data_IF_597981444276
#
_entry.id   IF_597981444276
#
_cell.length_a   1.000
_cell.length_b   1.000
_cell.length_c   1.000
_cell.angle_alpha   90.00
_cell.angle_beta   90.00
_cell.angle_gamma   90.00
#
_symmetry.space_group_name_H-M   'P 1'
#
loop_
_entity.id
_entity.type
_entity.pdbx_description
1 polymer ?
#
# COMPACT_ATOMS: atom_id res chain seq x y z
N UNK A 1 30.53 -41.32 5.73
CA UNK A 1 29.48 -41.27 4.90
C UNK A 1 28.14 -41.15 6.11
N UNK A 2 27.97 -40.01 5.99
CA UNK A 2 26.55 -39.88 6.91
C UNK A 2 25.71 -40.12 5.65
N UNK A 3 24.18 -40.18 6.32
CA UNK A 3 23.07 -40.21 4.74
C UNK A 3 22.68 -38.94 5.09
N UNK A 4 22.57 -38.43 3.70
CA UNK A 4 21.91 -37.09 3.60
C UNK A 4 20.47 -37.63 3.87
N UNK A 5 19.66 -37.37 4.89
CA UNK A 5 18.56 -37.71 4.84
C UNK A 5 17.91 -36.49 4.41
N UNK A 6 17.81 -36.90 2.68
CA UNK A 6 16.77 -36.49 2.15
C UNK A 6 15.66 -35.42 2.76
N UNK A 7 15.43 -34.43 3.47
CA UNK A 7 14.56 -34.44 4.20
C UNK A 7 13.38 -33.74 2.77
N UNK A 8 12.51 -34.78 2.90
CA UNK A 8 11.38 -34.96 1.50
C UNK A 8 10.73 -34.13 1.74
N UNK A 9 11.35 -32.60 1.48
CA UNK A 9 10.13 -31.59 0.76
C UNK A 9 9.65 -32.34 -0.11
N UNK A 10 8.40 -32.74 0.37
CA UNK A 10 7.36 -33.30 -0.46
C UNK A 10 6.81 -32.27 -1.26
N UNK A 11 7.49 -32.05 -2.44
CA UNK A 11 7.35 -31.53 -3.67
C UNK A 11 5.80 -31.88 -4.17
N UNK A 12 4.79 -30.68 -3.56
CA UNK A 12 3.43 -31.17 -4.68
C UNK A 12 3.80 -30.96 -5.70
N UNK A 13 3.42 -32.20 -6.39
CA UNK A 13 3.65 -32.19 -7.97
C UNK A 13 3.07 -31.46 -8.81
N UNK A 14 2.06 -31.15 -8.56
CA UNK A 14 1.20 -29.46 -8.72
C UNK A 14 1.74 -28.36 -8.40
N UNK A 15 2.50 -27.98 -7.31
CA UNK A 15 3.19 -26.99 -6.82
C UNK A 15 4.74 -26.99 -6.62
N UNK A 16 5.32 -28.48 -7.38
CA UNK A 16 7.14 -28.49 -7.23
C UNK A 16 7.50 -27.81 -8.14
N UNK A 17 6.98 -27.80 -9.32
CA UNK A 17 7.36 -26.33 -10.20
C UNK A 17 7.27 -24.91 -10.14
N UNK A 18 6.54 -24.83 -8.45
CA UNK A 18 6.14 -23.41 -8.07
C UNK A 18 6.82 -23.41 -7.12
N UNK A 19 7.40 -24.07 -6.25
CA UNK A 19 7.82 -24.13 -4.90
C UNK A 19 9.52 -23.01 -5.04
N UNK A 20 10.39 -23.47 -5.92
CA UNK A 20 11.81 -22.94 -5.51
C UNK A 20 11.76 -21.86 -6.69
N UNK A 21 10.72 -21.77 -7.89
CA UNK A 21 10.70 -20.38 -9.05
C UNK A 21 9.93 -19.17 -8.53
N UNK A 22 8.67 -19.62 -7.93
CA UNK A 22 7.89 -18.83 -6.64
C UNK A 22 8.46 -18.09 -5.37
N UNK A 23 9.20 -18.34 -4.69
CA UNK A 23 10.06 -17.58 -4.43
C UNK A 23 11.01 -16.30 -4.78
N UNK A 24 11.37 -16.45 -5.96
CA UNK A 24 12.35 -15.44 -7.06
C UNK A 24 10.73 -14.82 -7.58
N UNK A 25 9.89 -15.17 -8.38
CA UNK A 25 9.08 -14.68 -8.68
C UNK A 25 8.65 -13.64 -8.21
N UNK A 26 7.89 -14.49 -6.80
CA UNK A 26 7.65 -13.30 -5.37
C UNK A 26 8.37 -11.89 -5.49
N UNK A 27 9.58 -12.29 -5.05
CA UNK A 27 10.13 -11.10 -4.66
C UNK A 27 10.45 -9.94 -6.43
N UNK A 28 10.71 -10.75 -7.44
CA UNK A 28 10.58 -10.22 -8.37
C UNK A 28 9.24 -9.08 -9.06
N UNK A 29 8.39 -9.76 -8.51
CA UNK A 29 6.89 -8.99 -8.74
C UNK A 29 6.39 -7.82 -7.58
N UNK A 30 6.77 -8.39 -6.17
CA UNK A 30 7.40 -7.02 -5.73
C UNK A 30 7.99 -6.13 -6.15
N UNK A 31 9.47 -6.48 -6.34
CA UNK A 31 10.09 -5.42 -7.12
C UNK A 31 9.78 -4.65 -7.78
N UNK A 32 9.02 -5.21 -8.80
CA UNK A 32 8.38 -4.77 -10.07
C UNK A 32 7.47 -3.57 -9.60
N UNK A 33 6.31 -3.99 -8.69
CA UNK A 33 5.21 -3.46 -8.51
C UNK A 33 5.95 -1.87 -7.62
N UNK A 34 7.11 -2.08 -6.44
CA UNK A 34 7.85 -1.27 -5.83
C UNK A 34 8.11 -0.19 -7.54
N UNK A 35 9.12 -0.76 -8.30
CA UNK A 35 9.59 -0.07 -9.17
C UNK A 35 8.63 1.01 -9.95
N UNK A 36 6.93 0.59 -10.38
CA UNK A 36 5.98 1.49 -11.15
C UNK A 36 5.28 1.91 -9.97
N UNK A 37 5.04 1.89 -8.69
CA UNK A 37 4.36 2.91 -8.02
C UNK A 37 5.62 3.71 -7.65
N UNK A 38 6.60 3.26 -7.40
CA UNK A 38 7.77 4.84 -7.02
C UNK A 38 7.48 5.56 -8.15
N UNK A 39 8.15 5.21 -9.72
CA UNK A 39 8.41 5.74 -10.70
C UNK A 39 7.00 6.37 -11.34
N UNK A 40 5.81 5.99 -10.87
CA UNK A 40 4.57 6.85 -10.75
C UNK A 40 4.34 8.05 -9.95
N UNK A 41 4.52 7.83 -8.62
CA UNK A 41 4.08 8.46 -7.81
C UNK A 41 4.99 10.08 -8.01
N UNK A 42 6.32 9.93 -7.99
CA UNK A 42 7.73 10.52 -8.19
C UNK A 42 7.14 11.17 -9.14
N UNK A 43 6.58 10.53 -10.86
CA UNK A 43 6.46 11.49 -12.16
C UNK A 43 5.08 12.82 -11.65
N UNK A 44 4.59 11.87 -10.73
CA UNK A 44 3.05 12.90 -10.28
C UNK A 44 3.57 14.44 -9.39
N UNK A 45 4.35 13.83 -8.84
CA UNK A 45 5.09 14.95 -7.80
C UNK A 45 6.00 15.70 -8.31
N UNK A 46 6.88 15.56 -9.09
CA UNK A 46 7.29 16.39 -10.24
C UNK A 46 6.76 17.37 -10.79
N UNK A 47 5.95 16.63 -11.66
CA UNK A 47 4.59 17.07 -12.65
C UNK A 47 4.01 18.43 -11.99
N UNK A 48 3.45 18.20 -10.89
CA UNK A 48 2.93 18.82 -9.74
C UNK A 48 4.09 19.94 -9.60
N UNK A 49 5.02 19.97 -9.33
CA UNK A 49 5.84 20.88 -8.21
C UNK A 49 6.76 21.48 -9.68
N UNK A 50 6.56 21.43 -11.11
CA UNK A 50 6.74 22.22 -12.20
C UNK A 50 8.44 21.82 -12.38
N UNK A 51 9.12 20.74 -12.11
CA UNK A 51 10.53 20.90 -11.61
C UNK A 51 11.43 20.86 -13.00
N UNK A 52 10.82 20.30 -14.40
CA UNK A 52 11.98 20.25 -15.24
C UNK A 52 10.95 19.95 -16.56
N UNK A 53 11.24 19.73 -17.73
CA UNK A 53 10.46 19.17 -19.40
C UNK A 53 10.19 18.01 -18.90
N UNK A 54 8.50 17.73 -19.74
CA UNK A 54 8.21 16.27 -19.46
C UNK A 54 9.78 15.27 -20.03
N UNK A 55 10.47 14.98 -20.88
CA UNK A 55 11.33 13.98 -20.88
C UNK A 55 12.72 13.81 -20.31
N UNK A 56 12.58 15.07 -19.22
CA UNK A 56 13.86 15.04 -17.77
C UNK A 56 12.38 14.13 -16.64
N UNK A 57 11.37 14.91 -16.83
CA UNK A 57 10.62 14.39 -15.57
C UNK A 57 10.03 12.59 -15.85
N UNK A 58 10.56 11.93 -17.36
CA UNK A 58 10.24 10.75 -17.21
C UNK A 58 11.63 10.26 -17.10
N UNK A 59 12.75 10.81 -17.71
CA UNK A 59 14.13 10.23 -17.84
C UNK A 59 14.19 10.26 -15.64
N UNK A 60 14.08 10.51 -14.67
CA UNK A 60 14.37 11.01 -13.46
C UNK A 60 12.73 9.77 -12.56
N UNK A 61 11.85 9.79 -12.99
CA UNK A 61 11.10 8.81 -12.47
C UNK A 61 11.52 7.35 -13.16
N UNK A 62 11.86 6.94 -14.17
CA UNK A 62 12.11 5.66 -14.39
C UNK A 62 13.60 5.55 -13.73
N UNK A 63 14.68 6.31 -13.33
CA UNK A 63 15.73 6.18 -12.26
C UNK A 63 15.46 5.91 -11.01
N UNK A 64 14.32 6.69 -10.60
CA UNK A 64 13.46 6.42 -9.12
C UNK A 64 12.68 5.21 -9.07
N UNK A 65 12.29 5.00 -10.49
CA UNK A 65 11.87 3.65 -10.30
C UNK A 65 12.52 2.43 -10.53
N UNK A 66 14.05 2.30 -11.01
CA UNK A 66 14.80 1.39 -11.28
C UNK A 66 15.25 1.24 -9.85
N UNK A 67 15.51 2.71 -8.78
CA UNK A 67 16.14 2.19 -7.80
C UNK A 67 15.51 1.41 -6.25
N UNK A 68 14.04 2.02 -6.77
CA UNK A 68 13.05 1.37 -5.97
C UNK A 68 12.88 -0.26 -6.45
N UNK A 69 12.99 -0.65 -7.96
CA UNK A 69 12.65 -1.90 -7.87
C UNK A 69 13.75 -2.89 -7.37
N UNK A 70 15.77 -2.02 -6.96
CA UNK A 70 16.69 -2.94 -6.85
C UNK A 70 16.56 -2.84 -5.18
N UNK A 71 16.16 -1.77 -4.31
CA UNK A 71 15.89 -1.69 -3.26
C UNK A 71 14.57 -1.06 -2.41
N UNK A 72 13.50 -1.65 -2.78
CA UNK A 72 12.27 -1.18 -2.31
C UNK A 72 11.77 -0.50 -1.25
N UNK A 73 12.83 -0.68 0.07
CA UNK A 73 12.84 0.55 0.95
C UNK A 73 13.48 1.25 1.22
N UNK A 74 14.81 1.45 -0.40
CA UNK A 74 15.00 2.98 -0.52
C UNK A 74 13.98 3.65 -1.44
N UNK A 75 13.26 2.77 -2.56
CA UNK A 75 12.41 3.71 -2.92
C UNK A 75 11.84 4.32 -2.24
N UNK A 76 11.04 3.63 -1.36
CA UNK A 76 9.69 4.03 -0.26
C UNK A 76 10.60 5.32 0.71
N UNK A 77 11.80 5.41 0.93
CA UNK A 77 12.27 6.48 1.59
C UNK A 77 12.66 7.76 0.85
N UNK A 78 13.16 7.20 -0.61
CA UNK A 78 12.92 8.71 -1.87
C UNK A 78 11.97 9.32 -1.97
N UNK A 79 10.93 8.35 -2.05
CA UNK A 79 9.47 8.90 -2.72
C UNK A 79 9.23 9.72 -0.98
N UNK A 80 9.48 9.84 0.07
CA UNK A 80 9.08 9.93 0.82
C UNK A 80 9.90 11.30 1.34
N UNK A 81 10.95 11.63 1.20
CA UNK A 81 11.89 12.92 1.06
C UNK A 81 11.45 13.35 0.07
N UNK A 82 11.20 13.07 -1.08
CA UNK A 82 10.84 13.86 -2.22
C UNK A 82 9.42 14.55 -2.07
N UNK A 83 8.16 13.49 -1.42
CA UNK A 83 7.27 14.37 -1.52
C UNK A 83 7.40 15.28 -0.14
N UNK A 84 8.23 15.22 1.16
CA UNK A 84 8.18 15.99 1.91
C UNK A 84 9.28 17.49 0.97
N UNK A 85 10.22 17.27 0.79
CA UNK A 85 10.90 18.55 0.47
C UNK A 85 10.05 19.30 -0.83
N UNK A 86 9.04 18.75 -2.26
CA UNK A 86 8.44 19.29 -2.90
C UNK A 86 7.27 19.89 -2.11
N UNK A 87 6.90 19.46 -1.23
CA UNK A 87 5.64 20.22 -0.68
C UNK A 87 5.72 21.30 -0.15
N UNK A 88 6.94 20.89 1.05
CA UNK A 88 7.62 21.98 1.95
C UNK A 88 7.79 23.15 0.83
N UNK A 89 8.49 23.12 -0.31
CA UNK A 89 9.04 24.18 -0.77
C UNK A 89 7.72 25.37 -1.68
N UNK A 90 6.77 23.89 -1.73
CA UNK A 90 5.39 24.89 -2.73
C UNK A 90 4.88 25.28 -1.45
N UNK A 91 4.54 25.06 -0.22
CA UNK A 91 3.87 25.81 1.22
C UNK A 91 4.58 26.47 1.49
N UNK A 92 6.05 26.85 1.44
CA UNK A 92 7.14 27.61 2.01
C UNK A 92 6.47 28.95 0.79
N UNK A 93 6.67 28.27 -0.29
CA UNK A 93 6.46 29.99 -1.73
C UNK A 93 4.96 30.28 -1.09
N UNK A 94 4.40 29.85 -1.60
CA UNK A 94 2.51 30.12 -0.85
C UNK A 94 2.26 30.94 0.24
N UNK A 95 2.81 29.93 1.23
CA UNK A 95 2.07 30.19 2.75
C UNK A 95 3.30 30.75 3.87
N UNK A 96 4.27 30.86 3.58
CA UNK A 96 6.00 31.15 4.21
C UNK A 96 6.32 30.28 5.08
N UNK A 97 7.17 30.59 5.93
CA UNK A 97 7.83 29.37 6.37
C UNK A 97 6.89 28.76 8.09
N UNK A 98 6.34 29.88 8.45
CA UNK A 98 5.53 29.72 9.37
C UNK A 98 4.43 28.67 9.46
N UNK A 99 3.94 28.33 8.08
CA UNK A 99 2.96 27.25 7.84
C UNK A 99 3.71 25.95 7.50
N UNK A 100 4.71 26.35 6.53
CA UNK A 100 5.68 24.91 6.07
C UNK A 100 6.28 24.50 7.70
N UNK A 101 7.17 25.19 8.25
CA UNK A 101 7.59 24.15 9.50
C UNK A 101 7.49 23.16 10.34
N UNK A 102 6.04 23.27 10.79
CA UNK A 102 4.72 22.71 11.59
C UNK A 102 4.72 21.46 10.99
N UNK A 103 4.19 21.36 9.79
CA UNK A 103 3.83 20.50 8.58
C UNK A 103 4.92 19.33 8.15
N UNK A 104 5.91 20.00 7.85
CA UNK A 104 7.33 19.57 7.75
C UNK A 104 7.99 18.44 8.78
N UNK A 105 7.85 19.12 9.85
CA UNK A 105 8.43 18.37 11.13
C UNK A 105 7.31 17.22 11.06
N UNK A 106 6.08 17.21 11.43
CA UNK A 106 4.98 16.38 11.88
C UNK A 106 4.99 15.12 10.98
N UNK A 107 5.48 15.21 9.23
CA UNK A 107 5.60 14.82 8.38
C UNK A 107 7.25 14.34 8.55
N UNK A 108 7.73 14.77 8.84
CA UNK A 108 9.40 14.33 8.99
C UNK A 108 9.64 13.01 9.72
N UNK A 109 8.45 12.98 10.94
CA UNK A 109 8.64 12.64 12.28
C UNK A 109 7.94 11.23 11.91
N UNK A 110 6.74 11.44 11.41
CA UNK A 110 5.87 10.17 11.27
C UNK A 110 6.09 9.08 9.95
N UNK A 111 6.88 9.76 9.06
CA UNK A 111 7.63 8.71 8.29
C UNK A 111 9.20 8.71 8.70
N UNK A 112 9.77 8.91 9.60
CA UNK A 112 10.95 8.29 10.07
C UNK A 112 10.76 7.91 10.49
N UNK A 113 9.42 7.67 11.51
CA UNK A 113 9.45 6.39 12.39
C UNK A 113 8.37 5.46 12.19
N UNK A 114 7.33 5.07 10.88
CA UNK A 114 7.17 4.29 10.11
C UNK A 114 8.22 3.53 9.40
N UNK A 115 9.03 4.05 8.73
CA UNK A 115 10.52 3.73 8.32
C UNK A 115 11.09 2.91 9.38
N UNK A 116 11.71 3.77 10.33
CA UNK A 116 12.42 2.36 11.38
C UNK A 116 11.62 1.46 11.75
N UNK A 117 10.51 1.78 12.00
CA UNK A 117 9.65 0.95 12.34
C UNK A 117 9.37 -0.61 11.11
N UNK A 118 9.10 -0.46 10.22
CA UNK A 118 8.69 -1.19 8.89
C UNK A 118 9.23 -1.21 8.20
N UNK A 119 9.57 0.13 7.42
CA UNK A 119 9.78 0.23 5.87
C UNK A 119 11.52 -0.13 5.57
N UNK A 120 12.36 -0.29 6.85
CA UNK A 120 13.85 -0.40 6.96
C UNK A 120 13.59 -2.13 6.57
N UNK A 121 12.67 -2.85 7.64
CA UNK A 121 13.09 -4.19 7.02
C UNK A 121 12.49 -4.70 5.98
N UNK A 122 11.21 -4.50 6.53
CA UNK A 122 10.32 -5.14 5.22
C UNK A 122 9.77 -4.65 3.83
N UNK A 123 10.13 -5.02 2.61
CA UNK A 123 9.99 -4.73 1.72
C UNK A 123 8.82 -4.62 1.16
N UNK A 124 7.92 -5.40 1.46
CA UNK A 124 6.77 -5.56 1.60
C UNK A 124 5.98 -4.55 1.91
N UNK A 125 6.23 -4.23 3.05
CA UNK A 125 5.38 -2.63 3.95
C UNK A 125 6.09 -1.41 2.66
N UNK A 126 7.15 -1.79 2.27
CA UNK A 126 7.91 -0.22 1.75
C UNK A 126 6.83 -0.20 0.46
N UNK A 127 6.80 -1.43 -0.69
CA UNK A 127 5.69 -1.58 -1.21
C UNK A 127 4.29 -1.15 -1.35
N UNK A 128 3.64 -1.58 -0.55
CA UNK A 128 2.32 -1.50 0.12
C UNK A 128 2.25 0.17 0.11
N UNK A 129 2.76 0.38 0.77
CA UNK A 129 3.02 2.04 1.11
C UNK A 129 3.21 2.98 -0.12
N UNK A 130 4.14 3.06 -0.94
CA UNK A 130 4.35 3.44 -2.39
C UNK A 130 3.01 3.03 -3.19
N UNK A 131 2.84 1.87 -2.95
CA UNK A 131 1.41 1.90 -4.05
C UNK A 131 0.22 2.33 -3.39
N UNK A 132 -0.54 2.51 -2.08
CA UNK A 132 -1.10 3.26 -1.95
C UNK A 132 -1.12 4.83 -2.54
N UNK A 133 0.15 5.16 -1.81
CA UNK A 133 0.51 6.96 -2.52
C UNK A 133 0.22 7.17 -4.18
N UNK A 134 1.02 5.90 -5.16
CA UNK A 134 0.44 5.78 -6.47
C UNK A 134 -0.61 6.00 -6.57
N UNK A 135 -1.33 4.78 -6.41
CA UNK A 135 -2.88 4.72 -6.86
C UNK A 135 -3.74 5.57 -5.81
N UNK A 136 -3.62 6.21 -5.25
CA UNK A 136 -4.41 7.22 -4.03
C UNK A 136 -4.59 8.55 -5.04
N UNK A 137 -3.04 9.04 -5.80
CA UNK A 137 -2.80 10.16 -6.48
C UNK A 137 -3.48 10.51 -8.00
N UNK A 138 -3.29 9.12 -8.43
CA UNK A 138 -3.75 8.42 -9.88
C UNK A 138 -5.69 8.62 -9.90
N UNK A 139 -6.50 7.71 -8.69
CA UNK A 139 -7.50 8.09 -8.80
C UNK A 139 -8.14 9.36 -8.08
N UNK A 140 -7.05 9.61 -7.13
CA UNK A 140 -8.19 10.46 -6.54
C UNK A 140 -8.91 9.57 -5.33
N UNK A 141 -8.72 8.23 -4.91
CA UNK A 141 -10.15 7.48 -4.30
C UNK A 141 -8.48 6.61 -3.52
N UNK A 142 -8.25 7.59 -2.55
CA UNK A 142 -7.45 6.59 -1.56
C UNK A 142 -7.86 5.61 -0.87
N UNK A 143 -8.92 5.34 -0.94
CA UNK A 143 -9.66 4.10 -0.54
C UNK A 143 -9.47 2.47 -1.49
N UNK A 144 -9.62 3.12 -2.65
CA UNK A 144 -9.18 2.10 -3.94
C UNK A 144 -7.45 1.85 -3.61
N UNK A 145 -7.15 2.70 -3.34
CA UNK A 145 -5.13 2.37 -2.99
C UNK A 145 -5.64 1.74 -1.63
N UNK A 146 -6.09 1.81 -0.66
CA UNK A 146 -6.00 1.03 0.34
C UNK A 146 -6.40 -0.34 0.37
N UNK A 147 -7.22 -0.34 -0.55
CA UNK A 147 -7.36 -1.86 -1.12
C UNK A 147 -6.52 -2.93 -1.73
N UNK A 148 -6.09 -2.22 -3.07
CA UNK A 148 -5.10 -2.60 -3.42
C UNK A 148 -3.60 -2.85 -2.18
N UNK A 149 -3.37 -1.92 -1.69
CA UNK A 149 -2.14 -1.98 -0.68
C UNK A 149 -2.61 -2.82 0.54
N UNK A 150 -3.98 -3.22 0.71
CA UNK A 150 -4.28 -4.54 1.79
C UNK A 150 -3.51 -5.62 1.15
N UNK A 151 -4.29 -5.84 -0.63
CA UNK A 151 -4.03 -6.83 -0.96
C UNK A 151 -2.62 -7.62 -1.20
N UNK A 152 -1.25 -6.33 -1.66
CA UNK A 152 0.15 -6.59 -1.50
C UNK A 152 0.15 -6.86 0.05
N UNK A 153 0.01 -6.12 0.96
CA UNK A 153 0.57 -6.72 2.07
C UNK A 153 -0.39 -7.41 3.01
N UNK A 154 -1.54 -8.15 2.64
CA UNK A 154 -1.95 -9.35 3.10
C UNK A 154 -1.18 -10.21 2.78
N UNK A 155 -0.42 -10.60 1.53
CA UNK A 155 0.30 -11.32 1.22
C UNK A 155 1.90 -11.69 1.45
N UNK A 156 2.31 -10.54 1.94
CA UNK A 156 3.81 -10.99 2.41
C UNK A 156 4.15 -10.39 3.61
N UNK A 157 2.99 -9.81 4.36
CA UNK A 157 3.15 -9.48 5.55
C UNK A 157 2.41 -9.60 6.93
N UNK A 158 2.54 -9.60 8.25
CA UNK A 158 1.65 -10.28 9.17
C UNK A 158 0.85 -9.57 9.60
N UNK A 159 -0.62 -10.06 10.11
CA UNK A 159 -1.53 -8.98 10.39
C UNK A 159 -1.44 -7.48 11.11
N UNK A 160 -0.41 -7.59 11.40
CA UNK A 160 -0.56 -6.27 12.43
C UNK A 160 0.84 -4.87 10.99
N UNK A 161 1.61 -5.62 10.95
CA UNK A 161 2.24 -5.17 9.70
C UNK A 161 1.54 -4.89 8.55
N UNK A 162 0.39 -5.75 7.96
CA UNK A 162 -0.02 -5.73 6.86
C UNK A 162 -1.06 -4.17 7.78
N UNK A 163 -1.93 -4.16 8.57
CA UNK A 163 -2.71 -3.10 9.17
C UNK A 163 -1.63 -2.11 9.27
N UNK A 164 -0.55 -1.65 9.56
CA UNK A 164 0.53 -0.12 9.95
C UNK A 164 0.70 -0.09 8.45
N UNK A 165 1.03 -0.84 6.98
CA UNK A 165 1.48 -0.66 6.27
C UNK A 165 0.31 0.33 4.84
N UNK A 166 -0.80 -0.31 5.35
CA UNK A 166 -2.21 0.14 4.53
C UNK A 166 -2.99 1.09 5.41
N UNK A 167 -2.57 1.09 6.40
CA UNK A 167 -3.25 2.58 7.52
C UNK A 167 -1.85 3.90 7.01
N UNK A 168 -0.80 3.60 6.93
CA UNK A 168 -0.06 4.62 6.71
C UNK A 168 -0.25 5.58 5.19
N UNK A 169 0.22 4.10 4.33
CA UNK A 169 -0.11 4.21 3.08
C UNK A 169 -1.69 4.76 2.71
N UNK A 170 -2.58 4.95 3.51
CA UNK A 170 -3.99 5.53 3.27
C UNK A 170 -3.53 6.84 3.60
N UNK A 171 -3.17 7.11 4.35
CA UNK A 171 -3.07 8.42 5.51
C UNK A 171 -2.67 9.07 4.26
N UNK A 172 -0.86 8.88 4.17
CA UNK A 172 -0.17 9.65 3.05
C UNK A 172 -0.72 9.55 1.88
N UNK A 173 -1.56 8.71 1.30
CA UNK A 173 -2.40 9.03 -0.07
C UNK A 173 -3.25 10.21 -0.14
N UNK A 174 -3.67 10.16 1.36
CA UNK A 174 -4.96 11.48 1.13
C UNK A 174 -4.46 12.82 1.24
N UNK A 175 -3.18 12.60 1.89
CA UNK A 175 -2.45 14.04 2.13
C UNK A 175 -1.80 14.37 0.94
N UNK A 176 -1.12 13.44 -0.19
CA UNK A 176 -0.66 13.38 -0.95
C UNK A 176 -1.42 14.09 -2.07
N UNK A 177 -2.83 13.48 -1.87
CA UNK A 177 -4.23 13.74 -2.75
C UNK A 177 -4.51 15.25 -3.05
N UNK A 178 -4.64 15.54 -1.30
CA UNK A 178 -4.90 17.10 -0.74
C UNK A 178 -3.73 18.00 -1.59
N UNK A 179 -2.47 17.30 -1.53
CA UNK A 179 -1.13 19.08 -1.86
C UNK A 179 -1.55 18.81 -3.24
N UNK A 180 -1.31 17.30 -3.81
CA UNK A 180 -1.73 17.92 -5.41
C UNK A 180 -2.97 18.30 -6.04
N UNK A 181 -4.06 18.47 -5.56
CA UNK A 181 -5.50 19.21 -5.79
C UNK A 181 -5.10 20.52 -6.03
N UNK A 182 -3.98 21.00 -4.42
CA UNK A 182 -3.57 22.34 -3.91
C UNK A 182 -2.34 22.49 -4.99
N UNK A 183 -2.28 22.02 -5.61
CA UNK A 183 -0.93 22.98 -6.66
C UNK A 183 0.45 22.24 -5.73
N UNK A 184 0.57 21.50 -4.97
CA UNK A 184 1.37 21.11 -4.11
C UNK A 184 1.92 21.97 -3.19
N UNK A 185 0.25 22.82 -2.23
CA UNK A 185 0.82 23.58 -1.58
C UNK A 185 -0.18 22.41 -0.35
N UNK A 186 0.84 21.74 0.93
CA UNK A 186 0.20 21.10 2.39
C UNK A 186 0.36 22.32 3.16
N UNK A 187 -0.24 23.28 3.44
CA UNK A 187 -0.14 24.21 4.43
C UNK A 187 -1.09 23.42 5.98
N UNK A 188 -0.73 24.16 6.75
CA UNK A 188 -1.52 23.57 7.96
C UNK A 188 -2.84 23.33 8.33
N UNK A 189 -3.56 24.43 7.80
CA UNK A 189 -5.21 24.75 7.59
C UNK A 189 -5.66 23.35 7.00
N UNK A 190 -4.73 22.77 6.02
CA UNK A 190 -5.46 21.69 4.65
C UNK A 190 -4.97 20.58 5.73
N UNK A 191 -4.31 20.01 5.93
CA UNK A 191 -3.78 19.42 7.20
C UNK A 191 -4.45 19.23 8.39
N UNK A 192 -5.19 20.31 8.80
CA UNK A 192 -6.05 20.01 10.18
C UNK A 192 -7.22 19.28 9.16
N UNK A 193 -7.50 20.29 8.41
CA UNK A 193 -9.15 19.82 7.83
C UNK A 193 -9.07 18.32 7.58
N UNK A 194 -7.94 18.21 7.23
CA UNK A 194 -8.24 16.49 6.22
C UNK A 194 -8.13 15.50 7.79
N UNK A 195 -7.13 15.92 9.02
CA UNK A 195 -7.29 15.25 10.47
C UNK A 195 -7.74 15.21 11.27
N UNK A 196 -9.22 16.38 11.38
CA UNK A 196 -9.91 16.71 11.79
C UNK A 196 -11.10 15.84 11.25
N UNK A 197 -11.71 15.43 10.20
CA UNK A 197 -13.05 14.78 9.91
C UNK A 197 -12.96 12.90 10.59
N UNK A 198 -13.44 13.04 11.32
CA UNK A 198 -13.61 11.87 12.27
C UNK A 198 -14.41 10.43 10.98
N UNK A 199 -15.25 10.65 10.18
CA UNK A 199 -15.22 9.83 9.28
C UNK A 199 -13.86 8.96 8.63
N UNK A 200 -12.93 9.96 8.15
CA UNK A 200 -11.83 9.71 7.63
C UNK A 200 -10.92 8.49 8.41
N UNK A 201 -10.76 9.00 9.76
CA UNK A 201 -10.27 8.04 10.57
C UNK A 201 -11.20 7.06 10.85
N UNK A 202 -12.58 6.92 10.74
CA UNK A 202 -13.29 5.64 10.75
C UNK A 202 -13.06 4.66 9.75
N UNK A 203 -13.23 5.31 8.24
CA UNK A 203 -12.64 4.84 6.95
C UNK A 203 -11.38 3.60 7.14
N UNK A 204 -10.10 4.76 7.97
CA UNK A 204 -8.48 4.58 7.74
C UNK A 204 -8.86 3.49 8.76
N UNK A 205 -9.44 2.94 9.81
CA UNK A 205 -9.29 1.96 10.84
C UNK A 205 -10.36 0.31 10.03
N UNK A 206 -11.00 0.93 9.59
CA UNK A 206 -11.64 -0.43 8.74
C UNK A 206 -11.03 -1.11 7.78
N UNK A 207 -10.16 0.36 6.72
CA UNK A 207 -8.89 -0.31 5.89
C UNK A 207 -8.15 -0.89 6.50
N UNK A 208 -7.62 -0.34 7.64
CA UNK A 208 -6.64 -1.60 8.14
C UNK A 208 -7.13 -2.67 8.70
N UNK A 209 -8.37 -2.77 9.33
CA UNK A 209 -8.98 -3.83 9.74
C UNK A 209 -8.91 -4.73 8.91
N UNK A 210 -9.30 -4.12 7.59
CA UNK A 210 -9.62 -4.82 6.44
C UNK A 210 -8.45 -6.23 6.42
N UNK A 211 -7.13 -4.92 5.88
CA UNK A 211 -5.98 -5.41 5.70
C UNK A 211 -5.35 -6.78 6.66
N UNK A 212 -5.83 -6.14 8.09
CA UNK A 212 -5.31 -8.11 8.98
C UNK A 212 -6.14 -8.67 9.01
N UNK A 213 -7.65 -8.42 8.76
CA UNK A 213 -8.53 -9.55 8.47
C UNK A 213 -8.24 -10.27 7.34
N UNK A 214 -7.68 -9.86 6.49
CA UNK A 214 -7.37 -10.51 4.87
C UNK A 214 -6.16 -11.15 5.26
N UNK A 215 -4.84 -11.14 6.19
CA UNK A 215 -3.84 -11.22 6.26
C UNK A 215 -4.43 -13.13 7.09
N UNK A 216 -4.92 -12.32 8.12
CA UNK A 216 -5.37 -13.98 9.44
C UNK A 216 -6.04 -14.94 8.12
N UNK A 217 -7.50 -14.41 7.48
CA UNK A 217 -7.63 -15.31 6.93
C UNK A 217 -6.93 -16.05 5.51
N UNK A 218 -6.17 -15.14 5.21
CA UNK A 218 -5.35 -16.23 4.20
C UNK A 218 -4.20 -17.06 5.18
N UNK A 219 -3.63 -16.81 6.32
CA UNK A 219 -2.23 -18.00 7.26
C UNK A 219 -3.48 -18.89 7.33
N UNK A 220 -4.88 -18.82 7.84
CA UNK A 220 -5.81 -19.52 7.51
C UNK A 220 -6.37 -21.07 6.94
N UNK A 221 -6.12 -20.70 5.34
CA UNK A 221 -5.98 -20.47 4.53
C UNK A 221 -4.77 -21.89 4.53
N UNK A 222 -3.37 -21.40 4.57
CA UNK A 222 -2.42 -21.90 4.14
C UNK A 222 -2.40 -23.16 5.08
N UNK A 223 -3.10 -22.87 6.63
CA UNK A 223 -3.00 -23.73 7.49
C UNK A 223 -4.35 -25.04 7.31
N UNK A 224 -4.90 -24.98 6.32
CA UNK A 224 -6.10 -25.97 5.76
C UNK A 224 -6.35 -26.25 4.54
N UNK A 225 -5.09 -26.01 3.76
CA UNK A 225 -4.66 -26.10 2.29
C UNK A 225 -5.03 -27.77 2.07
N UNK A 226 -4.01 -28.22 3.19
CA UNK A 226 -4.19 -29.65 3.59
C UNK A 226 -5.29 -30.36 3.65
N UNK A 227 -6.53 -29.42 3.63
CA UNK A 227 -7.76 -30.21 3.60
C UNK A 227 -8.94 -30.12 2.92
N UNK A 228 -8.28 -29.77 2.02
CA UNK A 228 -8.84 -29.12 0.15
C UNK A 228 -10.17 -28.12 0.47
N UNK A 229 -9.79 -26.87 1.50
CA UNK A 229 -10.57 -26.19 1.95
C UNK A 229 -10.47 -25.06 1.27
N UNK A 230 -11.19 -24.23 0.26
CA UNK A 230 -11.00 -22.87 0.04
C UNK A 230 -12.02 -21.79 0.26
N UNK A 231 -12.80 -22.36 1.69
CA UNK A 231 -13.83 -21.43 2.21
C UNK A 231 -12.75 -20.25 3.17
N UNK A 232 -11.31 -20.61 3.66
CA UNK A 232 -11.25 -18.86 3.63
C UNK A 232 -10.22 -18.17 2.80
N UNK A 233 -9.71 -19.03 2.11
CA UNK A 233 -9.58 -17.81 0.51
C UNK A 233 -10.82 -17.31 -0.51
N UNK A 234 -11.63 -17.80 -0.25
CA UNK A 234 -12.92 -16.98 -0.31
C UNK A 234 -13.34 -16.14 0.12
N UNK A 235 -13.33 -16.27 1.96
CA UNK A 235 -13.38 -15.25 2.59
C UNK A 235 -12.62 -14.58 2.50
N UNK A 236 -10.98 -14.28 2.15
CA UNK A 236 -10.56 -13.15 2.32
C UNK A 236 -10.61 -12.56 1.21
N UNK A 237 -10.87 -13.18 0.16
CA UNK A 237 -11.58 -12.26 -0.81
C UNK A 237 -12.68 -11.21 -0.62
N UNK A 238 -13.52 -12.16 -0.11
CA UNK A 238 -14.83 -10.97 0.47
C UNK A 238 -14.34 -10.30 1.25
N UNK A 239 -13.58 -10.52 2.52
CA UNK A 239 -13.22 -9.02 3.27
C UNK A 239 -12.98 -8.47 2.66
N UNK A 240 -12.20 -8.45 1.65
CA UNK A 240 -11.11 -7.31 1.21
C UNK A 240 -12.10 -6.75 0.02
N UNK A 241 -12.84 -7.25 -0.14
CA UNK A 241 -13.53 -6.49 -1.55
C UNK A 241 -15.05 -5.31 0.09
N UNK A 242 -15.33 -6.21 0.34
CA UNK A 242 -16.88 -5.69 1.77
C UNK A 242 -15.99 -4.95 2.52
N UNK A 243 -14.82 -5.01 3.35
CA UNK A 243 -13.88 -3.90 3.81
C UNK A 243 -13.83 -2.87 2.85
N UNK A 244 -13.08 -2.94 2.19
CA UNK A 244 -12.60 -1.55 1.29
C UNK A 244 -13.42 -0.93 0.77
N UNK A 245 -14.99 -1.72 0.36
CA UNK A 245 -16.28 -0.62 -0.37
C UNK A 245 -16.54 -0.05 0.67
N UNK A 246 -17.27 -0.63 1.93
CA UNK A 246 -17.54 0.05 3.38
C UNK A 246 -16.49 1.36 4.23
N UNK A 247 -15.16 0.64 3.58
CA UNK A 247 -14.05 1.99 4.01
C UNK A 247 -14.06 3.23 2.88
N UNK A 248 -14.26 3.25 1.77
CA UNK A 248 -14.66 3.75 0.79
C UNK A 248 -16.31 4.73 0.75
N UNK A 249 -17.62 4.16 0.96
CA UNK A 249 -18.95 4.63 2.05
C UNK A 249 -18.07 5.65 2.72
N UNK A 250 -17.82 5.27 4.09
CA UNK A 250 -17.36 6.31 4.94
C UNK A 250 -16.50 7.27 4.74
N UNK A 251 -15.37 7.70 3.71
CA UNK A 251 -14.57 8.28 3.48
C UNK A 251 -15.68 9.40 2.47
N UNK A 252 -16.44 9.01 1.72
CA UNK A 252 -17.71 9.83 0.70
C UNK A 252 -18.49 10.13 1.78
N UNK A 253 -19.06 9.99 2.73
CA UNK A 253 -20.56 10.40 3.44
C UNK A 253 -20.90 11.42 3.61
N UNK A 254 -19.92 12.32 3.34
CA UNK A 254 -20.39 13.73 2.48
C UNK A 254 -21.23 14.12 1.95
N UNK A 255 -21.03 13.33 0.58
CA UNK A 255 -21.58 13.11 -0.84
C UNK A 255 -22.42 12.45 -0.90
N UNK A 256 -23.29 11.64 -0.14
CA UNK A 256 -24.14 10.18 0.39
C UNK A 256 -25.50 11.07 0.11
N UNK A 257 -25.50 12.05 0.67
CA UNK A 257 -26.86 13.07 0.80
C UNK A 257 -26.63 13.67 -0.36
N UNK A 258 -26.22 13.70 -1.55
CA UNK A 258 -26.33 14.73 -2.72
C UNK A 258 -25.71 13.85 -4.54
N UNK A 259 -25.28 13.15 -4.34
CA UNK A 259 -24.85 11.52 -5.30
C UNK A 259 -24.72 10.97 -4.67
N UNK A 260 -25.54 9.95 -4.18
CA UNK A 260 -25.95 8.42 -3.43
C UNK A 260 -25.43 7.13 -4.41
N UNK A 261 -25.85 7.79 -5.74
CA UNK A 261 -25.54 6.45 -6.44
C UNK A 261 -24.04 6.37 -6.76
N UNK A 262 -23.36 7.73 -7.14
CA UNK A 262 -22.06 7.82 -7.44
C UNK A 262 -21.31 7.30 -6.49
N UNK A 263 -21.48 7.55 -5.20
CA UNK A 263 -21.02 7.25 -3.97
C UNK A 263 -20.85 5.54 -3.90
N UNK A 264 -22.16 5.54 -4.16
CA UNK A 264 -22.12 3.56 -4.20
C UNK A 264 -21.34 3.52 -5.39
N UNK A 265 -21.30 3.53 -6.83
CA UNK A 265 -20.48 3.28 -7.38
C UNK A 265 -18.67 3.52 -7.20
N UNK A 266 -18.35 4.31 -6.75
CA UNK A 266 -17.43 4.27 -6.08
C UNK A 266 -16.53 3.31 -5.26
N UNK A 267 -17.50 2.87 -4.42
CA UNK A 267 -17.12 1.95 -3.19
C UNK A 267 -17.57 0.34 -3.60
N UNK A 268 -18.10 0.14 -4.85
CA UNK A 268 -18.32 -0.83 -5.72
C UNK A 268 -17.03 -1.30 -6.38
N UNK A 269 -16.58 -0.36 -7.07
CA UNK A 269 -15.27 -0.48 -7.68
C UNK A 269 -14.09 -0.37 -6.84
N UNK A 270 -14.09 0.18 -6.06
CA UNK A 270 -12.85 0.17 -4.68
C UNK A 270 -12.85 -1.71 -4.43
N UNK A 271 -14.25 -1.82 -3.59
CA UNK A 271 -14.49 -3.33 -3.30
C UNK A 271 -14.30 -4.46 -4.37
N UNK A 272 -15.12 -4.16 -5.29
CA UNK A 272 -14.29 -5.17 -7.14
C UNK A 272 -13.00 -5.51 -7.12
N UNK A 273 -12.46 -3.99 -7.10
CA UNK A 273 -10.69 -3.91 -7.34
C UNK A 273 -9.80 -4.77 -6.60
N UNK A 274 -10.34 -4.38 -5.07
CA UNK A 274 -9.49 -5.27 -4.24
C UNK A 274 -9.79 -6.83 -4.12
N UNK A 275 -11.13 -7.31 -4.41
CA UNK A 275 -11.62 -8.88 -4.38
C UNK A 275 -10.79 -9.21 -5.68
N UNK A 276 -10.75 -8.49 -6.80
CA UNK A 276 -9.93 -8.95 -7.57
C UNK A 276 -8.06 -8.98 -7.97
N UNK A 277 -7.25 -8.28 -6.59
CA UNK A 277 -6.01 -7.74 -6.28
C UNK A 277 -5.68 -9.10 -5.68
N UNK A 278 -6.33 -9.73 -4.77
CA UNK A 278 -6.57 -10.48 -4.14
C UNK A 278 -6.63 -11.46 -4.82
N UNK A 279 -7.65 -12.03 -5.33
CA UNK A 279 -7.84 -12.98 -6.14
C UNK A 279 -6.68 -13.83 -7.06
N UNK A 280 -6.11 -12.10 -7.64
CA UNK A 280 -5.16 -12.48 -8.73
C UNK A 280 -4.07 -12.95 -8.43
N UNK A 281 -3.34 -11.89 -7.01
CA UNK A 281 -2.38 -12.44 -6.21
C UNK A 281 -2.48 -13.85 -5.66
N UNK A 282 -3.53 -14.08 -4.95
CA UNK A 282 -3.96 -16.20 -4.68
C UNK A 282 -3.55 -16.67 -5.66
N UNK A 283 -4.41 -16.46 -7.09
CA UNK A 283 -4.17 -17.73 -7.80
C UNK A 283 -2.65 -17.51 -8.62
N UNK A 284 -2.22 -16.36 -8.81
CA UNK A 284 -0.68 -16.17 -9.58
C UNK A 284 0.50 -16.73 -8.96
N UNK A 285 0.64 -16.22 -7.27
CA UNK A 285 1.44 -16.06 -6.21
C UNK A 285 1.53 -17.15 -5.60
N UNK A 286 0.35 -17.56 -5.13
CA UNK A 286 0.09 -18.91 -3.78
C UNK A 286 0.30 -17.90 -2.77
N UNK A 287 -0.15 -18.66 -1.78
CA UNK A 287 0.19 -18.43 -0.23
C UNK A 287 0.96 -18.87 0.39
N UNK A 288 2.19 -18.27 0.81
CA UNK A 288 2.98 -19.21 1.70
C UNK A 288 2.84 -19.03 3.21
N UNK A 289 2.74 -19.84 3.74
CA UNK A 289 2.88 -19.79 5.69
C UNK A 289 3.19 -18.60 5.76
N UNK A 290 3.30 -18.17 7.15
CA UNK A 290 4.25 -16.94 7.71
C UNK A 290 4.25 -18.14 8.95
N UNK A 291 5.46 -18.63 9.31
CA UNK A 291 5.69 -19.44 10.36
C UNK A 291 5.87 -18.06 11.40
N UNK A 292 5.41 -18.46 12.60
CA UNK A 292 5.38 -17.91 14.19
C UNK A 292 6.66 -18.96 14.70
N UNK A 293 7.49 -18.43 15.49
CA UNK A 293 8.23 -19.18 16.37
C UNK A 293 7.40 -19.68 17.03
N UNK A 294 6.55 -19.82 17.39
CA UNK A 294 5.69 -21.08 17.99
C UNK A 294 5.35 -21.81 17.08
N UNK A 295 5.41 -21.71 16.26
CA UNK A 295 5.20 -23.37 15.02
C UNK A 295 6.57 -23.96 15.18
N UNK A 296 7.33 -22.99 15.25
CA UNK A 296 8.99 -24.04 15.15
C UNK A 296 9.60 -24.22 16.97
N UNK A 297 8.64 -24.83 17.86
CA UNK A 297 8.51 -25.13 19.32
C UNK A 297 7.89 -26.16 19.34
#
# INVERSE_FOLDING_TARGET
SLPYEDDGIEIDPVLGWAGTRWSHARDYTMRAISALTCATFSFLLMQTAGVAALPGLIVAAIAIGAAAGLAPQIGSAISAVGFLVLMANATMQAQGILSMLPVAVIFAAAMSGWWIAWGRTEAAASTALTSALALGCLTGNTFLAAGAAAGIAAFWLGPTSAAAATGMGTLFARLATVALSAGGVLGLGNVAATLGDAFLWAAFVLAAATAAATSLLLNAHAKRAEQGSNLAATAAIAVAGVGTAAASCLAHHMEIASLAGAVVAKAAVAGILSSIIVGICLYLLGYQRTYTESDLS
#
